data_IF_221262111339
#
_entry.id   IF_221262111339
#
_cell.length_a   1.000
_cell.length_b   1.000
_cell.length_c   1.000
_cell.angle_alpha   90.00
_cell.angle_beta   90.00
_cell.angle_gamma   90.00
#
_symmetry.space_group_name_H-M   'P 1'
#
loop_
_entity.id
_entity.type
_entity.pdbx_description
1 polymer ?
#
# COMPACT_ATOMS: atom_id res chain seq x y z
N UNK A 1 -13.53 -9.13 -8.81
CA UNK A 1 -11.59 -8.85 -9.17
C UNK A 1 -11.85 -9.03 -7.16
N UNK A 2 -10.31 -9.59 -7.65
CA UNK A 2 -9.92 -10.05 -6.28
C UNK A 2 -9.44 -8.60 -4.92
N UNK A 3 -9.88 -8.46 -3.94
CA UNK A 3 -9.80 -7.45 -2.42
C UNK A 3 -8.29 -7.77 -2.03
N UNK A 4 -7.78 -6.60 -2.49
CA UNK A 4 -6.47 -6.49 -1.91
C UNK A 4 -6.19 -5.41 -1.31
N UNK A 5 -5.26 -5.39 -0.08
CA UNK A 5 -4.64 -4.59 0.96
C UNK A 5 -3.14 -4.18 -0.13
N UNK A 6 -2.90 -2.60 -0.15
CA UNK A 6 -1.87 -2.53 -1.30
C UNK A 6 -0.91 -1.50 -0.12
N UNK A 7 0.37 -2.31 -0.05
CA UNK A 7 1.36 -1.66 0.25
C UNK A 7 2.33 -0.98 0.37
N UNK A 8 2.75 0.06 0.49
CA UNK A 8 3.60 0.95 -0.34
C UNK A 8 4.08 2.02 0.51
N UNK A 9 5.20 3.02 0.27
CA UNK A 9 5.76 3.81 1.37
C UNK A 9 4.87 4.69 1.55
N UNK A 10 4.82 5.94 2.87
CA UNK A 10 4.25 7.32 2.81
C UNK A 10 4.83 8.15 3.62
N UNK A 11 5.91 7.74 4.43
CA UNK A 11 6.73 8.72 5.09
C UNK A 11 7.94 8.65 4.62
N UNK A 12 8.76 9.78 4.63
CA UNK A 12 9.99 10.20 3.85
C UNK A 12 9.69 11.14 3.20
N UNK A 13 10.18 10.67 1.71
CA UNK A 13 9.89 11.58 0.57
C UNK A 13 8.34 11.60 -0.09
N UNK A 14 7.68 12.20 0.68
CA UNK A 14 5.84 12.01 0.89
C UNK A 14 5.65 12.05 -0.36
N UNK A 15 6.45 13.64 -1.51
CA UNK A 15 5.70 13.88 -2.60
C UNK A 15 5.89 12.31 -4.34
N UNK A 16 7.09 11.98 -3.72
CA UNK A 16 7.41 10.98 -4.80
C UNK A 16 6.72 10.05 -4.16
N UNK A 17 6.53 9.62 -2.77
CA UNK A 17 5.99 8.12 -2.59
C UNK A 17 4.43 8.20 -2.88
N UNK A 18 4.12 9.39 -2.94
CA UNK A 18 2.65 9.23 -3.35
C UNK A 18 2.63 9.02 -4.95
N UNK A 19 3.14 9.44 -5.98
CA UNK A 19 3.56 9.17 -6.58
C UNK A 19 3.97 7.90 -7.49
N UNK A 20 4.50 7.06 -6.54
CA UNK A 20 4.97 5.44 -6.18
C UNK A 20 3.66 5.30 -6.31
N UNK A 21 2.91 5.39 -4.76
CA UNK A 21 1.61 4.41 -4.88
C UNK A 21 0.65 5.04 -5.60
N UNK A 22 0.51 5.86 -6.64
CA UNK A 22 -0.31 5.96 -7.34
C UNK A 22 -0.15 5.08 -8.77
N UNK A 23 1.08 4.52 -9.03
CA UNK A 23 1.41 4.05 -9.85
C UNK A 23 1.14 2.06 -9.45
N UNK A 24 1.69 1.81 -8.18
CA UNK A 24 1.07 0.84 -7.98
C UNK A 24 -0.03 0.22 -7.55
N UNK A 25 -1.30 1.66 -7.38
CA UNK A 25 -3.01 1.34 -7.54
C UNK A 25 -2.81 0.80 -8.85
N UNK A 26 -2.67 1.41 -9.69
CA UNK A 26 -2.83 1.47 -11.27
C UNK A 26 -1.88 -0.29 -11.84
N UNK A 27 -1.12 -0.64 -11.28
CA UNK A 27 -0.72 -2.08 -11.68
C UNK A 27 -1.64 -3.05 -10.88
N UNK A 28 -1.83 -2.75 -10.01
CA UNK A 28 -3.23 -3.71 -9.18
C UNK A 28 -4.34 -3.67 -9.99
N UNK A 29 -4.95 -2.60 -10.01
CA UNK A 29 -6.27 -2.69 -10.72
C UNK A 29 -5.22 -3.23 -12.49
N UNK A 30 -5.14 -3.14 -13.01
CA UNK A 30 -4.61 -3.74 -14.49
C UNK A 30 -4.34 -5.18 -14.30
N UNK A 31 -3.91 -5.74 -12.84
CA UNK A 31 -4.22 -7.36 -12.78
C UNK A 31 -5.44 -7.59 -12.52
N UNK A 32 -6.45 -7.21 -12.34
CA UNK A 32 -8.14 -7.22 -12.29
C UNK A 32 -8.46 -7.53 -10.99
N UNK A 33 -7.54 -6.70 -9.84
CA UNK A 33 -7.85 -6.54 -8.30
C UNK A 33 -8.21 -5.16 -8.35
N UNK A 34 -9.01 -5.11 -6.95
CA UNK A 34 -9.82 -4.41 -6.46
C UNK A 34 -9.02 -3.54 -4.86
N UNK A 35 -7.71 -2.93 -5.43
CA UNK A 35 -6.81 -2.63 -4.39
C UNK A 35 -7.22 -1.47 -3.35
N UNK A 36 -7.26 -1.34 -1.75
CA UNK A 36 -7.09 -0.32 -0.99
C UNK A 36 -5.99 0.04 -0.87
N UNK A 37 -5.44 1.39 -0.72
CA UNK A 37 -4.42 1.49 -0.31
C UNK A 37 -4.67 3.02 0.84
N UNK A 38 -4.86 2.59 2.16
CA UNK A 38 -5.12 3.30 3.03
C UNK A 38 -4.10 4.59 3.15
N UNK A 39 -3.00 4.42 3.25
CA UNK A 39 -1.60 5.56 3.16
C UNK A 39 -1.80 6.77 2.05
N UNK A 40 -2.79 6.43 1.14
CA UNK A 40 -2.60 6.90 -0.04
C UNK A 40 -4.02 7.89 0.07
N UNK A 41 -5.40 7.04 0.65
CA UNK A 41 -6.22 7.69 0.47
C UNK A 41 -6.96 8.56 1.64
N UNK A 42 -6.05 7.82 2.65
CA UNK A 42 -6.76 9.03 4.35
C UNK A 42 -5.36 9.90 4.38
N UNK A 43 -5.07 10.24 3.71
CA UNK A 43 -3.99 10.89 3.67
C UNK A 43 -3.78 11.96 2.75
N UNK A 44 -4.84 11.91 1.45
CA UNK A 44 -5.42 13.23 1.24
C UNK A 44 -5.95 14.91 1.75
N UNK A 45 -5.69 15.85 1.42
CA UNK A 45 -6.08 16.83 1.50
C UNK A 45 -7.79 16.87 2.28
N UNK A 46 -7.94 17.41 3.68
CA UNK A 46 -9.20 17.38 4.18
C UNK A 46 -9.29 16.30 4.36
N UNK A 47 -9.19 15.48 4.68
CA UNK A 47 -9.09 13.59 5.08
C UNK A 47 -8.58 13.84 6.42
N UNK A 48 -7.35 12.99 6.85
CA UNK A 48 -6.68 13.27 7.97
C UNK A 48 -5.10 13.46 7.69
N UNK A 49 -4.42 14.32 8.56
CA UNK A 49 -3.48 14.88 8.94
C UNK A 49 -2.44 14.17 9.65
N UNK A 50 -1.35 13.20 8.95
CA UNK A 50 -1.08 12.56 9.34
C UNK A 50 0.50 12.73 10.73
N UNK A 51 0.31 14.22 10.66
CA UNK A 51 1.86 15.02 11.49
C UNK A 51 0.63 15.18 12.62
N UNK A 52 -0.79 14.69 13.16
CA UNK A 52 -1.44 14.90 14.30
C UNK A 52 -1.50 13.40 14.78
N UNK A 53 -1.16 12.46 16.03
CA UNK A 53 -1.06 11.69 16.65
C UNK A 53 -2.34 10.48 16.08
N UNK A 54 -3.11 11.35 16.67
CA UNK A 54 -4.91 10.99 16.66
C UNK A 54 -4.92 10.62 15.40
N UNK A 55 -5.00 11.73 14.35
CA UNK A 55 -5.53 11.46 13.11
C UNK A 55 -4.76 10.42 12.16
N UNK A 56 -3.75 10.16 12.75
CA UNK A 56 -2.62 9.26 12.06
C UNK A 56 -3.33 7.45 12.42
N UNK A 57 -3.33 7.84 14.19
CA UNK A 57 -3.64 6.16 14.87
C UNK A 57 -4.89 6.13 13.84
N UNK A 58 -5.79 7.16 13.55
CA UNK A 58 -7.54 6.68 13.06
C UNK A 58 -7.40 6.36 11.68
N UNK A 59 -6.32 6.70 10.84
CA UNK A 59 -5.77 6.36 9.57
C UNK A 59 -5.38 4.58 9.50
N UNK A 60 -4.28 4.67 10.76
CA UNK A 60 -3.87 3.24 10.74
C UNK A 60 -5.36 2.24 11.16
N UNK A 61 -6.16 2.54 12.62
CA UNK A 61 -6.95 1.59 12.49
C UNK A 61 -8.31 1.66 11.54
N UNK A 62 -8.37 2.15 10.37
CA UNK A 62 -9.13 2.21 9.57
C UNK A 62 -8.53 1.37 8.23
N UNK A 63 -7.36 1.85 8.06
CA UNK A 63 -6.45 1.01 7.35
C UNK A 63 -6.28 -1.19 7.91
N UNK A 64 -6.70 -1.13 8.99
CA UNK A 64 -6.20 -2.33 9.63
C UNK A 64 -7.69 -2.94 9.69
N UNK A 65 -8.85 -2.43 9.51
CA UNK A 65 -10.19 -2.88 9.60
C UNK A 65 -10.60 -3.28 8.20
N UNK A 66 -10.01 -3.04 6.92
CA UNK A 66 -9.95 -3.06 5.70
C UNK A 66 -9.61 -5.06 5.58
N UNK A 67 -8.49 -5.24 6.22
CA UNK A 67 -7.86 -6.76 6.36
C UNK A 67 -8.85 -7.70 6.68
N UNK A 68 -9.83 -7.65 7.70
CA UNK A 68 -11.55 -8.38 7.45
C UNK A 68 -11.90 -9.04 6.27
N UNK A 69 -12.05 -8.28 5.33
CA UNK A 69 -12.56 -8.78 4.22
C UNK A 69 -11.60 -8.75 2.58
N UNK A 70 -10.67 -8.76 3.07
CA UNK A 70 -9.28 -8.85 1.90
C UNK A 70 -9.31 -9.95 1.61
N UNK A 71 -8.78 -10.46 0.72
CA UNK A 71 -8.37 -11.80 0.08
C UNK A 71 -6.47 -11.83 0.50
N UNK A 72 -6.19 -10.65 -0.15
CA UNK A 72 -4.29 -10.54 0.05
C UNK A 72 -4.06 -8.95 0.17
N UNK A 73 -2.92 -9.37 0.58
CA UNK A 73 -1.85 -8.28 0.73
C UNK A 73 -0.71 -7.95 0.21
N UNK A 74 -0.67 -6.97 -1.03
CA UNK A 74 0.37 -6.69 -2.39
C UNK A 74 1.14 -5.53 -1.81
N UNK A 75 2.23 -6.10 -1.72
CA UNK A 75 3.64 -5.53 -1.46
C UNK A 75 4.48 -4.75 -2.21
N UNK A 76 4.43 -3.73 -2.95
CA UNK A 76 5.15 -3.32 -3.39
C UNK A 76 6.20 -2.51 -2.89
N UNK A 77 7.62 -3.08 -3.43
CA UNK A 77 8.95 -2.59 -2.49
C UNK A 77 10.13 -2.41 -3.36
N UNK A 78 9.76 -1.72 -3.99
CA UNK A 78 10.69 -0.82 -5.42
C UNK A 78 11.51 0.18 -4.85
N UNK A 79 10.87 1.00 -3.72
CA UNK A 79 11.53 2.12 -2.59
C UNK A 79 11.76 1.60 -1.57
N UNK A 80 11.89 -0.30 -0.83
CA UNK A 80 11.85 -0.39 0.19
C UNK A 80 10.85 -0.69 0.77
N UNK A 81 11.14 -1.07 2.11
CA UNK A 81 9.78 -1.70 2.98
C UNK A 81 9.88 -0.78 4.34
N UNK A 82 9.44 -0.09 4.22
CA UNK A 82 8.90 1.05 5.64
C UNK A 82 8.36 0.37 6.60
N UNK A 83 9.05 0.96 8.26
CA UNK A 83 8.25 0.55 9.51
C UNK A 83 6.78 0.08 9.35
N UNK A 84 6.16 1.34 8.75
CA UNK A 84 4.32 1.18 8.97
C UNK A 84 4.38 0.35 7.96
N UNK A 85 4.85 -0.06 6.75
CA UNK A 85 4.52 -1.21 5.50
C UNK A 85 4.92 -2.59 6.16
N UNK A 86 5.76 -2.62 6.76
CA UNK A 86 6.46 -3.74 7.92
C UNK A 86 5.13 -4.15 8.68
N UNK A 87 4.91 -3.07 9.69
CA UNK A 87 3.86 -3.57 10.44
C UNK A 87 2.51 -3.39 9.71
N UNK A 88 1.80 -3.05 8.66
CA UNK A 88 1.08 -3.47 7.87
C UNK A 88 0.85 -5.03 7.58
N UNK A 89 2.55 -5.67 6.61
CA UNK A 89 2.85 -6.83 6.78
C UNK A 89 2.18 -7.55 7.80
N UNK A 90 2.95 -7.36 9.01
CA UNK A 90 3.09 -8.50 10.17
C UNK A 90 1.73 -8.53 10.34
N UNK A 91 0.29 -7.55 10.76
CA UNK A 91 -0.86 -7.78 10.46
C UNK A 91 -1.37 -9.10 9.61
N UNK A 92 -1.16 -8.51 8.64
CA UNK A 92 -1.54 -9.13 7.50
C UNK A 92 -1.71 -11.06 7.65
N UNK A 93 -0.22 -10.79 7.84
CA UNK A 93 0.07 -12.48 8.09
C UNK A 93 -0.34 -13.06 9.25
N UNK A 94 -0.76 -12.76 10.32
CA UNK A 94 -1.19 -12.58 11.59
C UNK A 94 -2.98 -13.41 11.30
N UNK A 95 -3.27 -12.15 10.52
CA UNK A 95 -4.75 -12.92 9.99
C UNK A 95 -4.56 -13.89 8.91
N UNK A 96 -3.42 -14.35 8.23
CA UNK A 96 -3.55 -15.53 7.71
C UNK A 96 -3.77 -14.84 6.11
N UNK A 97 -3.72 -13.67 5.51
CA UNK A 97 -3.66 -13.55 4.83
C UNK A 97 -2.57 -13.83 3.61
N UNK A 98 -2.95 -13.59 2.44
CA UNK A 98 -1.52 -14.07 1.48
C UNK A 98 -0.84 -13.19 1.76
N UNK A 99 0.59 -12.98 1.31
CA UNK A 99 1.07 -11.61 1.07
C UNK A 99 2.47 -11.99 -0.02
N UNK A 100 1.89 -10.92 -0.71
CA UNK A 100 3.03 -10.92 -2.52
C UNK A 100 3.61 -9.95 -2.36
N UNK A 101 4.78 -9.77 -2.47
CA UNK A 101 5.66 -8.79 -2.77
C UNK A 101 5.85 -8.65 -4.41
N UNK A 102 5.61 -7.47 -4.54
CA UNK A 102 6.25 -6.81 -6.45
C UNK A 102 7.34 -5.76 -6.11
N UNK A 103 7.25 -6.00 -7.71
CA UNK A 103 8.37 -4.17 -8.17
C UNK A 103 7.83 -4.38 -9.58
N UNK A 104 7.50 -2.78 -9.62
CA UNK A 104 6.98 -2.37 -10.81
C UNK A 104 8.10 -1.41 -11.65
N UNK A 105 9.08 -0.91 -10.95
CA UNK A 105 10.66 -0.83 -11.72
C UNK A 105 10.75 -1.57 -12.33
N UNK A 106 11.14 -2.90 -11.85
CA UNK A 106 12.07 -3.86 -12.57
C UNK A 106 11.24 -4.34 -13.50
N UNK A 107 9.67 -4.75 -13.78
CA UNK A 107 8.78 -4.92 -14.79
C UNK A 107 9.30 -3.88 -15.97
N UNK A 108 9.16 -2.86 -15.59
CA UNK A 108 9.47 -1.97 -16.51
C UNK A 108 11.14 -1.83 -17.17
N UNK A 109 11.73 -1.92 -16.57
CA UNK A 109 13.60 -2.40 -16.75
C UNK A 109 13.38 -3.78 -17.53
N UNK A 110 12.47 -4.74 -17.29
CA UNK A 110 12.47 -5.92 -18.44
C UNK A 110 11.93 -5.54 -19.68
N UNK A 111 10.87 -4.61 -19.36
CA UNK A 111 10.35 -4.12 -20.68
C UNK A 111 11.29 -3.54 -22.26
N UNK A 112 11.66 -2.72 -21.13
CA UNK A 112 12.31 -2.07 -21.93
C UNK A 112 13.83 -2.76 -22.42
N UNK A 113 14.37 -4.11 -21.57
CA UNK A 113 15.39 -5.00 -22.35
C UNK A 113 14.87 -5.84 -23.71
N UNK A 114 13.60 -6.02 -23.51
CA UNK A 114 13.11 -6.64 -25.12
C UNK A 114 12.21 -6.32 -25.89
#
# INVERSE_FOLDING_TARGET
MKLVILESPYAGNIPMNIQYARRCVRDSLLRGEAPIASHLLYTQDSILRDDIPEERQLGIDAGLAWKVVAQASVVYADLGITKGMQYGIDQAKEQGLEVETRYIFNKAENYGKV
#
